data_IF_340252734391
#
_entry.id   IF_340252734391
#
_cell.length_a   1.000
_cell.length_b   1.000
_cell.length_c   1.000
_cell.angle_alpha   90.00
_cell.angle_beta   90.00
_cell.angle_gamma   90.00
#
_symmetry.space_group_name_H-M   'P 1'
#
loop_
_entity.id
_entity.type
_entity.pdbx_description
1 polymer ?
#
# COMPACT_ATOMS: atom_id res chain seq x y z
N UNK A 1 -0.52 18.04 -24.83
CA UNK A 1 -1.03 17.56 -23.91
C UNK A 1 -0.09 15.98 -23.54
N UNK A 2 0.08 15.10 -22.98
CA UNK A 2 0.50 13.92 -22.98
C UNK A 2 -0.92 13.05 -22.83
N UNK A 3 -0.90 11.77 -23.32
CA UNK A 3 -2.15 11.20 -24.03
C UNK A 3 -2.71 10.59 -22.41
N UNK A 4 -3.72 10.63 -22.06
CA UNK A 4 -3.89 10.19 -20.20
C UNK A 4 -3.66 8.46 -20.47
N UNK A 5 -3.21 7.99 -19.32
CA UNK A 5 -2.96 7.13 -19.26
C UNK A 5 -4.07 5.74 -18.41
N UNK A 6 -4.26 4.83 -19.14
CA UNK A 6 -5.27 3.46 -18.71
C UNK A 6 -4.85 2.58 -17.81
N UNK A 7 -5.15 2.40 -16.89
CA UNK A 7 -5.24 1.17 -16.00
C UNK A 7 -5.86 -0.11 -15.89
N UNK A 8 -5.34 -0.98 -15.41
CA UNK A 8 -6.64 -1.95 -15.13
C UNK A 8 -6.45 -2.00 -13.51
N UNK A 9 -7.21 -2.20 -12.61
CA UNK A 9 -7.67 -2.45 -11.23
C UNK A 9 -8.34 -3.85 -11.29
N UNK A 10 -6.72 -5.11 -11.14
CA UNK A 10 -6.79 -6.61 -10.84
C UNK A 10 -7.46 -7.10 -9.27
N UNK A 11 -7.81 -7.71 -9.13
CA UNK A 11 -8.25 -8.43 -7.96
C UNK A 11 -8.80 -7.70 -6.97
N UNK A 12 -9.71 -8.43 -6.08
CA UNK A 12 -10.24 -8.15 -4.58
C UNK A 12 -10.94 -9.40 -3.91
N UNK A 13 -9.80 -9.19 -2.89
CA UNK A 13 -10.05 -10.63 -1.98
C UNK A 13 -10.99 -9.98 -0.73
N UNK A 14 -11.68 -10.76 0.41
CA UNK A 14 -11.95 -10.44 1.46
C UNK A 14 -11.27 -9.59 2.06
N UNK A 15 -11.71 -8.67 3.05
CA UNK A 15 -11.59 -7.49 3.73
C UNK A 15 -10.70 -6.63 2.83
N UNK A 16 -10.41 -6.66 1.94
CA UNK A 16 -9.82 -5.36 0.88
C UNK A 16 -10.14 -4.91 -0.45
N UNK A 17 -11.14 -3.57 0.11
CA UNK A 17 -11.67 -2.72 -0.59
C UNK A 17 -11.15 -1.93 -1.89
N UNK A 18 -9.61 -1.82 -1.83
CA UNK A 18 -8.72 -1.43 -2.43
C UNK A 18 -9.67 -1.07 -3.86
N UNK A 19 -10.11 -1.93 -5.15
CA UNK A 19 -10.24 -1.82 -6.09
C UNK A 19 -11.51 -0.37 -5.76
N UNK A 20 -12.54 -0.56 -5.01
CA UNK A 20 -13.36 0.71 -5.13
C UNK A 20 -12.94 2.11 -4.55
N UNK A 21 -11.79 1.82 -3.41
CA UNK A 21 -11.02 3.48 -3.14
C UNK A 21 -10.25 3.32 -4.18
N UNK A 22 -9.61 2.70 -4.78
CA UNK A 22 -8.26 3.60 -5.53
C UNK A 22 -8.48 3.68 -6.84
N UNK A 23 -9.99 3.14 -7.17
CA UNK A 23 -10.22 3.60 -8.74
C UNK A 23 -10.87 5.17 -8.56
N UNK A 24 -11.92 5.06 -7.42
CA UNK A 24 -12.46 6.16 -6.84
C UNK A 24 -11.87 6.99 -6.90
N UNK A 25 -10.21 7.14 -6.19
CA UNK A 25 -9.43 8.07 -6.29
C UNK A 25 -9.47 8.67 -7.42
N UNK A 26 -8.66 7.51 -8.25
CA UNK A 26 -8.41 7.96 -10.24
C UNK A 26 -8.97 8.34 -10.64
N UNK A 27 -10.55 8.18 -10.84
CA UNK A 27 -11.55 8.27 -11.76
C UNK A 27 -12.52 9.36 -11.36
N UNK A 28 -12.78 9.60 -10.19
CA UNK A 28 -13.85 10.19 -9.66
C UNK A 28 -14.98 8.68 -9.06
N UNK A 29 -15.77 8.91 -8.58
CA UNK A 29 -16.97 8.29 -7.82
C UNK A 29 -18.22 8.58 -8.20
N UNK A 30 -19.19 7.89 -8.24
CA UNK A 30 -20.76 7.86 -8.06
C UNK A 30 -20.91 8.30 -7.10
N UNK A 31 -21.45 8.96 -6.32
CA UNK A 31 -21.93 8.73 -5.00
C UNK A 31 -22.91 8.14 -4.43
N UNK A 32 -23.99 7.56 -5.28
CA UNK A 32 -24.74 6.78 -4.81
C UNK A 32 -24.68 5.37 -5.04
N UNK A 33 -23.56 5.10 -5.92
CA UNK A 33 -23.14 3.62 -6.03
C UNK A 33 -22.48 3.25 -4.58
N UNK A 34 -20.96 4.18 -4.71
CA UNK A 34 -20.08 4.03 -3.74
C UNK A 34 -20.49 3.92 -2.43
N UNK A 35 -21.43 4.59 -2.18
CA UNK A 35 -22.54 4.41 -0.80
C UNK A 35 -23.36 2.89 -0.36
N UNK A 36 -22.76 2.55 -1.97
CA UNK A 36 -23.37 0.70 -1.55
C UNK A 36 -22.03 -0.49 -0.70
N UNK A 37 -21.14 0.51 -1.47
CA UNK A 37 -19.32 -0.46 -0.81
C UNK A 37 -19.91 -1.14 0.28
N UNK A 38 -19.56 -2.36 0.25
CA UNK A 38 -19.58 -3.53 1.73
C UNK A 38 -18.29 -2.68 2.29
N UNK A 39 -17.50 -1.82 2.50
CA UNK A 39 -16.24 -1.53 3.31
C UNK A 39 -16.58 0.16 3.57
N UNK A 40 -17.35 -0.19 5.01
CA UNK A 40 -17.99 1.50 5.58
C UNK A 40 -17.32 2.50 5.24
N UNK A 41 -15.73 2.34 5.77
CA UNK A 41 -15.08 2.96 5.77
C UNK A 41 -14.17 3.97 4.29
N UNK A 42 -14.67 2.98 3.53
CA UNK A 42 -14.45 3.79 2.77
C UNK A 42 -14.96 5.00 1.76
N UNK A 43 -16.43 4.89 1.78
CA UNK A 43 -17.50 6.36 1.47
C UNK A 43 -17.64 7.21 2.42
N UNK A 44 -16.80 6.78 3.76
CA UNK A 44 -17.16 7.74 4.93
C UNK A 44 -15.73 9.33 4.54
N UNK A 45 -14.32 8.08 3.83
CA UNK A 45 -13.76 9.26 3.83
C UNK A 45 -13.45 9.81 2.44
N UNK A 46 -13.80 8.71 1.55
CA UNK A 46 -14.05 9.42 -0.26
C UNK A 46 -15.17 11.09 0.27
N UNK A 47 -16.58 10.53 0.74
CA UNK A 47 -17.63 11.69 1.50
C UNK A 47 -16.52 12.61 1.36
N UNK A 48 -15.64 13.30 3.02
CA UNK A 48 -14.98 14.14 3.21
C UNK A 48 -14.23 15.08 2.23
N UNK A 49 -14.56 14.63 1.07
CA UNK A 49 -13.59 15.07 0.02
C UNK A 49 -14.29 15.81 -1.41
N UNK A 50 -14.47 17.26 -1.51
CA UNK A 50 -14.94 17.75 -2.86
C UNK A 50 -15.16 16.79 -3.92
N UNK A 51 -16.15 16.45 -4.40
CA UNK A 51 -16.35 15.19 -5.28
C UNK A 51 -15.44 15.95 -6.76
N UNK A 52 -15.62 16.91 -6.82
CA UNK A 52 -14.80 17.70 -7.85
C UNK A 52 -13.06 17.78 -7.67
N UNK A 53 -13.08 17.22 -6.80
CA UNK A 53 -11.60 17.46 -6.32
C UNK A 53 -10.72 15.98 -6.58
N UNK A 54 -11.61 15.08 -6.13
CA UNK A 54 -11.20 13.73 -5.89
C UNK A 54 -10.30 13.21 -7.26
N UNK A 55 -10.52 13.27 -8.67
CA UNK A 55 -9.63 12.83 -9.62
C UNK A 55 -8.26 13.15 -9.53
N UNK A 56 -7.77 12.12 -9.95
CA UNK A 56 -6.24 12.48 -10.47
C UNK A 56 -5.84 12.73 -12.06
N UNK A 57 -5.73 13.84 -12.20
CA UNK A 57 -5.24 14.21 -13.94
C UNK A 57 -4.73 13.00 -14.77
N UNK A 58 -5.07 12.79 -15.52
CA UNK A 58 -3.73 12.27 -17.24
C UNK A 58 -3.89 11.65 -16.95
N UNK A 59 -5.14 10.11 -15.62
CA UNK A 59 -4.58 8.73 -15.76
C UNK A 59 -5.85 8.48 -15.45
N UNK A 60 -6.51 7.27 -15.96
CA UNK A 60 -7.99 6.79 -15.43
C UNK A 60 -7.70 5.38 -15.48
N UNK A 61 -8.67 4.56 -14.73
CA UNK A 61 -9.11 2.98 -14.49
C UNK A 61 -9.66 2.66 -15.40
N UNK A 62 -9.84 2.15 -16.22
CA UNK A 62 -10.28 1.82 -17.03
C UNK A 62 -10.71 0.19 -17.40
N UNK A 63 -10.53 -0.34 -16.61
CA UNK A 63 -9.94 -2.20 -16.92
C UNK A 63 -10.45 -2.34 -15.61
N UNK A 64 -11.23 -3.36 -15.21
CA UNK A 64 -11.44 -4.21 -13.80
C UNK A 64 -11.87 -5.66 -13.73
N UNK A 65 -11.18 -6.55 -13.20
CA UNK A 65 -11.62 -7.78 -12.81
C UNK A 65 -11.43 -7.93 -11.31
N UNK A 66 -11.85 -8.69 -11.17
CA UNK A 66 -12.41 -9.00 -9.07
C UNK A 66 -12.06 -10.92 -9.10
N UNK A 67 -11.97 -11.41 -8.30
CA UNK A 67 -11.62 -12.65 -7.77
C UNK A 67 -13.42 -13.34 -8.27
N UNK A 68 -14.16 -12.40 -6.80
CA UNK A 68 -15.53 -12.88 -7.70
C UNK A 68 -15.75 -12.28 -8.80
N UNK A 69 -16.79 -12.37 -9.86
CA UNK A 69 -17.47 -11.60 -11.36
C UNK A 69 -18.16 -11.32 -10.47
N UNK A 70 -18.83 -11.02 -9.42
CA UNK A 70 -20.11 -10.64 -9.05
C UNK A 70 -19.76 -8.90 -8.63
N UNK A 71 -18.74 -8.65 -8.19
CA UNK A 71 -18.00 -7.81 -7.56
C UNK A 71 -17.67 -6.74 -8.30
N UNK A 72 -16.78 -7.20 -9.68
CA UNK A 72 -16.45 -6.40 -11.18
C UNK A 72 -17.60 -5.50 -11.31
N UNK A 73 -18.88 -5.64 -11.57
CA UNK A 73 -19.54 -4.49 -11.88
C UNK A 73 -20.00 -3.45 -10.69
N UNK A 74 -19.84 -4.34 -9.72
CA UNK A 74 -20.37 -2.51 -8.58
C UNK A 74 -18.91 -1.66 -8.41
N UNK A 75 -17.68 -2.47 -8.26
CA UNK A 75 -16.90 -1.45 -8.59
C UNK A 75 -16.83 -0.78 -9.75
N UNK A 76 -16.70 -1.26 -10.69
CA UNK A 76 -16.99 -0.28 -11.96
C UNK A 76 -18.08 1.10 -11.80
N UNK A 77 -19.37 0.04 -11.03
CA UNK A 77 -20.28 1.37 -11.63
C UNK A 77 -20.29 2.32 -10.19
N UNK A 78 -19.74 2.34 -8.93
CA UNK A 78 -19.08 3.04 -8.49
C UNK A 78 -18.13 3.79 -8.68
N UNK A 79 -17.12 3.80 -9.17
CA UNK A 79 -15.71 4.06 -9.34
C UNK A 79 -15.63 4.58 -10.98
N UNK A 80 -15.98 4.61 -11.98
CA UNK A 80 -16.83 5.21 -13.21
C UNK A 80 -15.73 4.18 -14.18
N UNK A 81 -15.59 3.01 -14.08
CA UNK A 81 -14.84 2.17 -14.83
C UNK A 81 -15.69 1.71 -16.15
N UNK A 82 -14.98 2.18 -17.09
CA UNK A 82 -16.15 1.56 -18.60
C UNK A 82 -16.05 -0.23 -18.86
N UNK A 83 -14.77 -0.80 -18.60
CA UNK A 83 -14.87 -2.00 -18.72
C UNK A 83 -14.29 -3.42 -17.88
N UNK A 84 -15.52 -3.97 -18.19
CA UNK A 84 -15.73 -5.18 -16.83
C UNK A 84 -14.97 -6.27 -17.69
N UNK A 85 -13.96 -7.19 -17.42
CA UNK A 85 -13.00 -8.22 -18.02
C UNK A 85 -13.44 -9.40 -17.35
N UNK A 86 -13.40 -10.69 -18.15
CA UNK A 86 -14.23 -11.82 -17.62
C UNK A 86 -12.33 -12.38 -17.45
N UNK A 87 -11.33 -12.08 -17.71
CA UNK A 87 -10.11 -13.03 -17.10
C UNK A 87 -9.38 -11.40 -16.92
N UNK A 88 -8.60 -11.35 -15.84
CA UNK A 88 -7.00 -10.23 -15.72
C UNK A 88 -6.26 -10.57 -16.93
N UNK A 89 -5.76 -11.48 -17.85
CA UNK A 89 -5.32 -11.34 -18.57
C UNK A 89 -5.95 -10.50 -20.18
N UNK A 90 -6.75 -10.05 -19.84
CA UNK A 90 -7.96 -9.58 -21.76
C UNK A 90 -7.96 -8.18 -21.57
N UNK A 91 -6.78 -7.64 -20.46
CA UNK A 91 -6.65 -6.13 -20.21
C UNK A 91 -4.78 -6.07 -20.82
N UNK A 92 -4.25 -6.72 -21.52
CA UNK A 92 -2.83 -7.16 -22.53
C UNK A 92 -2.98 -6.18 -23.28
N UNK A 93 -2.41 -4.98 -23.68
CA UNK A 93 -3.14 -4.57 -25.12
C UNK A 93 -3.48 -3.63 -24.94
N UNK A 94 -4.52 -2.92 -23.99
CA UNK A 94 -5.33 -2.39 -23.82
C UNK A 94 -5.20 -1.12 -22.66
N UNK A 95 -4.35 -1.57 -22.08
CA UNK A 95 -3.87 -0.85 -20.67
C UNK A 95 -2.47 -0.67 -21.14
N UNK A 96 -2.13 0.57 -20.12
CA UNK A 96 -0.56 1.37 -20.14
C UNK A 96 0.30 0.62 -18.50
N UNK A 97 -1.23 0.19 -17.96
CA UNK A 97 -0.37 -0.76 -16.54
C UNK A 97 -1.60 -1.16 -15.81
N UNK A 98 -1.04 -1.85 -15.20
CA UNK A 98 -1.57 -2.84 -14.23
C UNK A 98 -1.82 -2.63 -12.68
N UNK A 99 -3.08 -2.39 -11.98
CA UNK A 99 -2.63 -2.41 -10.50
C UNK A 99 -2.88 -3.62 -10.15
N UNK A 100 -2.30 -4.39 -9.26
CA UNK A 100 -2.67 -5.83 -8.34
C UNK A 100 -3.30 -5.25 -7.17
N UNK A 101 -4.42 -5.47 -7.29
CA UNK A 101 -5.37 -4.69 -5.60
C UNK A 101 -5.54 -5.57 -4.67
N UNK A 102 -4.68 -6.76 -4.73
CA UNK A 102 -5.48 -8.13 -3.55
C UNK A 102 -3.67 -7.33 -2.50
N UNK A 103 -4.16 -7.82 -1.36
CA UNK A 103 -3.28 -7.43 -0.03
C UNK A 103 -2.85 -8.65 0.41
N UNK A 104 -2.53 -10.20 -0.45
CA UNK A 104 -1.97 -11.25 -0.22
C UNK A 104 -0.64 -11.32 -0.66
N UNK A 105 0.40 -11.31 0.10
CA UNK A 105 1.77 -10.78 -0.19
C UNK A 105 2.28 -12.33 -0.73
N UNK A 106 1.43 -13.72 -0.66
CA UNK A 106 1.93 -15.37 -0.97
C UNK A 106 1.67 -15.21 -2.36
N UNK A 107 0.78 -14.84 -3.26
CA UNK A 107 0.04 -14.53 -4.16
C UNK A 107 0.51 -13.97 -5.10
N UNK A 108 1.32 -12.54 -4.85
CA UNK A 108 1.60 -11.57 -5.94
C UNK A 108 2.35 -11.65 -7.10
N UNK A 109 2.70 -13.15 -6.87
CA UNK A 109 3.84 -13.27 -8.17
C UNK A 109 3.10 -13.66 -9.00
N UNK A 110 2.40 -14.90 -8.56
CA UNK A 110 1.33 -15.60 -9.45
C UNK A 110 0.64 -14.44 -10.52
N UNK A 111 0.03 -13.83 -9.96
CA UNK A 111 -1.27 -12.46 -10.46
C UNK A 111 -0.43 -11.51 -11.13
N UNK A 112 0.83 -11.04 -11.01
CA UNK A 112 1.76 -9.88 -11.32
C UNK A 112 2.54 -10.89 -12.90
N UNK A 113 2.81 -12.09 -12.56
CA UNK A 113 3.48 -12.49 -13.60
C UNK A 113 2.95 -11.89 -15.26
N UNK A 114 2.05 -12.44 -15.59
CA UNK A 114 1.51 -12.33 -17.09
C UNK A 114 1.63 -10.71 -17.56
N UNK A 115 1.20 -10.13 -16.41
CA UNK A 115 1.45 -8.45 -16.61
C UNK A 115 2.93 -7.76 -16.91
N UNK A 116 3.87 -8.16 -15.95
CA UNK A 116 5.56 -8.41 -15.81
C UNK A 116 6.01 -8.60 -17.31
N UNK A 117 5.54 -10.55 -17.65
CA UNK A 117 6.14 -10.98 -18.47
C UNK A 117 5.35 -10.24 -19.91
N UNK A 118 4.34 -9.60 -19.83
CA UNK A 118 3.79 -8.57 -21.31
C UNK A 118 4.66 -7.34 -21.05
N UNK A 119 4.73 -7.07 -20.10
CA UNK A 119 6.08 -5.74 -20.44
C UNK A 119 5.16 -4.73 -20.16
N UNK A 120 4.42 -4.60 -18.88
CA UNK A 120 2.88 -3.48 -18.76
C UNK A 120 4.29 -3.42 -17.12
N UNK A 121 4.41 -2.05 -16.95
CA UNK A 121 4.63 -1.51 -15.45
C UNK A 121 3.25 -2.08 -14.85
N UNK A 122 3.71 -2.61 -13.08
CA UNK A 122 2.90 -2.96 -12.19
C UNK A 122 2.95 -2.20 -11.02
N UNK A 123 2.31 -1.91 -10.66
CA UNK A 123 1.58 -1.88 -9.05
C UNK A 123 1.28 -2.51 -8.15
N UNK A 124 1.77 -3.16 -6.81
CA UNK A 124 1.67 -4.30 -6.51
C UNK A 124 0.83 -3.97 -4.98
N UNK A 125 -0.36 -4.26 -4.58
CA UNK A 125 -0.79 -3.87 -3.14
C UNK A 125 0.59 -4.39 -2.36
N UNK A 126 0.28 -4.00 -1.18
CA UNK A 126 1.00 -4.03 0.25
C UNK A 126 0.23 -5.37 0.74
N UNK A 127 1.63 -6.05 1.56
CA UNK A 127 3.01 -6.42 1.35
C UNK A 127 3.20 -6.44 -0.25
N UNK A 128 4.15 -6.48 -0.58
CA UNK A 128 4.88 -7.05 -2.66
C UNK A 128 5.03 -8.40 -2.23
N UNK A 129 5.61 -9.14 -0.97
CA UNK A 129 6.06 -10.33 -1.15
C UNK A 129 5.95 -11.13 0.63
N UNK A 130 5.55 -12.23 1.00
CA UNK A 130 5.47 -12.42 3.00
C UNK A 130 6.71 -13.45 2.52
N UNK A 131 7.19 -13.76 2.08
CA UNK A 131 7.64 -15.19 1.51
C UNK A 131 8.93 -14.99 0.81
N UNK A 132 10.11 -15.56 1.05
CA UNK A 132 11.81 -15.22 0.64
C UNK A 132 11.70 -15.92 -0.95
N UNK A 133 10.99 -16.83 -1.57
CA UNK A 133 10.76 -17.51 -3.14
C UNK A 133 10.02 -16.72 -3.71
N UNK A 134 9.17 -15.46 -3.40
CA UNK A 134 8.54 -14.59 -3.80
C UNK A 134 9.18 -12.68 -3.98
N UNK A 135 9.83 -13.05 -2.68
CA UNK A 135 10.56 -11.36 -2.72
C UNK A 135 12.01 -11.64 -3.49
N UNK A 136 12.28 -13.07 -3.81
CA UNK A 136 13.87 -13.03 -5.01
C UNK A 136 13.01 -13.01 -6.27
N UNK A 137 12.08 -13.55 -6.65
CA UNK A 137 10.90 -13.35 -8.13
C UNK A 137 11.24 -11.52 -8.42
N UNK A 138 10.49 -11.19 -7.11
CA UNK A 138 10.93 -9.60 -7.61
C UNK A 138 11.76 -8.94 -7.83
N UNK A 139 12.77 -8.97 -7.16
CA UNK A 139 13.99 -8.89 -6.83
C UNK A 139 14.59 -9.22 -8.63
N UNK A 140 14.62 -10.43 -8.89
CA UNK A 140 14.95 -10.66 -10.28
C UNK A 140 14.11 -10.04 -11.36
N UNK A 141 12.79 -9.88 -11.08
CA UNK A 141 12.18 -8.72 -12.25
C UNK A 141 12.53 -6.87 -12.29
N UNK A 142 13.03 -7.12 -11.31
CA UNK A 142 13.28 -5.41 -10.91
C UNK A 142 14.76 -5.47 -11.83
N UNK A 143 15.82 -6.50 -11.41
CA UNK A 143 17.45 -6.45 -11.99
C UNK A 143 17.09 -6.85 -13.61
N UNK A 144 15.63 -7.59 -14.16
CA UNK A 144 15.72 -7.52 -15.28
C UNK A 144 15.08 -6.35 -16.18
N UNK A 145 15.17 -5.41 -15.64
CA UNK A 145 14.15 -3.98 -15.65
C UNK A 145 12.35 -3.74 -15.99
N UNK A 146 12.53 -4.65 -15.23
CA UNK A 146 10.85 -4.64 -15.08
C UNK A 146 10.81 -3.53 -14.61
N UNK A 147 9.64 -2.60 -14.50
CA UNK A 147 8.99 -1.44 -13.98
C UNK A 147 7.44 -2.27 -12.68
N UNK A 148 8.28 -2.11 -11.48
CA UNK A 148 7.13 -2.54 -10.61
C UNK A 148 7.18 -1.66 -9.26
N UNK A 149 6.15 -1.72 -8.94
CA UNK A 149 6.26 -0.35 -7.32
C UNK A 149 5.16 -1.05 -6.70
N UNK A 150 5.75 -1.05 -4.94
CA UNK A 150 4.89 -1.36 -4.57
C UNK A 150 5.38 -0.48 -2.89
N UNK A 151 3.95 -0.04 -2.40
CA UNK A 151 4.04 1.11 -1.34
C UNK A 151 2.62 0.55 -0.49
N UNK A 152 2.56 1.15 0.70
CA UNK A 152 1.81 1.51 1.28
C UNK A 152 1.17 2.84 1.50
N UNK A 153 0.31 3.20 1.43
CA UNK A 153 -0.87 4.47 1.51
C UNK A 153 0.66 5.23 2.76
N UNK A 154 0.55 4.48 4.16
CA UNK A 154 0.91 5.25 5.49
C UNK A 154 2.04 6.08 4.82
N UNK A 155 3.31 5.23 4.17
CA UNK A 155 4.70 6.32 3.28
C UNK A 155 4.10 7.84 3.00
N UNK A 156 3.24 8.14 2.76
CA UNK A 156 2.66 8.91 1.89
C UNK A 156 1.57 10.06 3.01
N UNK A 157 1.42 9.26 3.89
CA UNK A 157 0.24 9.86 4.92
C UNK A 157 1.23 11.65 5.73
N UNK A 158 0.60 13.08 5.56
CA UNK A 158 1.43 13.98 5.74
C UNK A 158 1.55 14.36 7.20
N UNK A 159 0.94 13.41 8.25
CA UNK A 159 1.12 13.95 9.64
C UNK A 159 2.62 12.65 9.76
N UNK A 160 2.61 11.63 8.79
CA UNK A 160 4.16 11.23 8.98
C UNK A 160 5.34 11.66 8.31
N UNK A 161 5.09 12.93 7.53
CA UNK A 161 6.18 13.41 6.60
C UNK A 161 6.68 15.18 7.53
N UNK A 162 6.13 15.41 8.96
CA UNK A 162 6.40 16.14 9.05
C UNK A 162 7.60 16.74 9.75
N UNK A 163 8.09 17.99 10.11
CA UNK A 163 9.49 18.31 10.63
C UNK A 163 9.22 18.29 11.98
N UNK A 164 9.97 16.67 12.68
CA UNK A 164 10.35 16.74 13.95
C UNK A 164 11.27 17.06 14.50
N UNK A 165 11.98 17.58 14.06
CA UNK A 165 13.85 18.07 14.36
C UNK A 165 13.65 18.82 16.20
N UNK A 166 11.94 19.42 16.36
CA UNK A 166 11.87 19.84 18.06
C UNK A 166 11.91 18.49 18.80
N UNK A 167 12.02 17.64 18.53
CA UNK A 167 11.49 16.58 19.42
C UNK A 167 13.53 15.88 19.93
N UNK A 168 14.44 16.83 19.08
CA UNK A 168 15.98 16.28 19.49
C UNK A 168 16.34 14.78 18.75
N UNK A 169 17.36 14.49 19.80
CA UNK A 169 17.15 12.94 19.19
C UNK A 169 16.21 11.84 19.15
N UNK A 170 16.16 11.53 17.92
CA UNK A 170 14.85 10.13 18.19
C UNK A 170 15.81 8.90 19.05
N UNK A 171 14.94 8.45 20.10
CA UNK A 171 15.58 7.01 21.06
C UNK A 171 14.76 6.03 20.64
N UNK A 172 13.24 6.03 20.82
CA UNK A 172 13.08 4.71 20.89
C UNK A 172 11.31 5.44 19.45
N UNK A 173 10.79 5.03 18.99
CA UNK A 173 9.50 4.52 17.97
C UNK A 173 8.44 3.70 18.35
N UNK A 174 7.29 3.46 18.72
CA UNK A 174 6.06 3.10 18.82
C UNK A 174 5.43 3.07 17.39
N UNK A 175 4.91 2.19 16.82
CA UNK A 175 3.86 2.00 15.29
C UNK A 175 2.92 0.91 15.84
N UNK A 176 1.87 0.86 15.79
CA UNK A 176 0.77 -0.02 15.65
C UNK A 176 -0.40 0.18 14.48
N UNK A 177 -1.02 -0.81 14.12
CA UNK A 177 -1.68 -1.36 13.11
C UNK A 177 -2.76 -2.45 13.71
N UNK A 178 -3.80 -2.75 12.84
CA UNK A 178 -4.65 -3.66 13.14
C UNK A 178 -4.12 -4.97 12.28
N UNK A 179 -5.42 -6.02 12.65
CA UNK A 179 -5.07 -7.18 11.44
C UNK A 179 -3.89 -7.92 12.11
N UNK A 180 -3.60 -8.55 10.70
CA UNK A 180 -2.06 -9.24 11.10
C UNK A 180 -0.70 -8.64 10.73
N UNK A 181 0.44 -9.64 11.25
CA UNK A 181 1.54 -8.82 10.79
C UNK A 181 2.07 -8.86 9.21
N UNK A 182 1.50 -10.39 8.97
CA UNK A 182 1.67 -10.90 7.27
C UNK A 182 0.63 -9.73 6.56
N UNK A 183 -0.19 -9.37 6.46
CA UNK A 183 -1.19 -8.60 5.90
C UNK A 183 -0.81 -6.78 6.14
N UNK A 184 -1.02 -6.59 7.47
CA UNK A 184 -0.90 -5.22 7.88
C UNK A 184 -0.02 -4.42 8.01
N UNK A 185 1.57 -5.12 8.90
CA UNK A 185 2.95 -4.92 9.60
C UNK A 185 3.42 -4.02 8.62
N UNK A 186 3.80 -3.95 7.50
CA UNK A 186 4.15 -3.27 6.46
C UNK A 186 3.28 -1.69 6.54
N UNK A 187 1.95 -1.20 6.81
CA UNK A 187 1.96 -0.05 7.19
C UNK A 187 2.17 0.45 8.53
N UNK A 188 2.92 -0.25 9.45
CA UNK A 188 2.92 0.66 10.89
C UNK A 188 4.84 0.59 10.23
N UNK A 189 5.36 -0.73 9.59
CA UNK A 189 6.60 -0.05 8.74
C UNK A 189 6.33 1.34 8.15
N UNK A 190 6.26 0.87 7.15
CA UNK A 190 6.21 2.47 6.15
C UNK A 190 5.28 3.73 6.68
N UNK A 191 4.75 3.87 8.12
CA UNK A 191 4.43 4.96 8.83
C UNK A 191 5.85 5.46 9.23
N UNK A 192 7.03 4.58 9.51
CA UNK A 192 8.32 4.79 10.27
C UNK A 192 9.34 5.52 9.23
N UNK A 193 9.02 4.81 8.19
CA UNK A 193 10.62 4.16 7.33
C UNK A 193 10.99 5.43 6.48
N UNK A 194 10.02 6.73 6.34
CA UNK A 194 10.28 7.83 5.56
C UNK A 194 11.04 8.72 6.91
N UNK A 195 10.90 9.00 7.97
CA UNK A 195 11.58 9.47 9.40
C UNK A 195 13.12 9.06 9.51
N UNK A 196 13.91 7.50 9.26
CA UNK A 196 14.76 6.79 9.57
C UNK A 196 14.93 6.22 7.94
N UNK A 197 14.92 5.97 6.95
CA UNK A 197 15.46 5.74 6.11
C UNK A 197 15.75 3.97 6.03
N UNK A 198 16.00 3.57 5.11
CA UNK A 198 16.69 2.21 5.53
C UNK A 198 17.81 2.10 6.67
N UNK A 199 17.75 0.85 7.39
CA UNK A 199 18.76 0.32 8.23
C UNK A 199 17.95 -0.60 9.30
N UNK A 200 17.34 -1.78 8.99
CA UNK A 200 16.51 -2.07 10.01
C UNK A 200 17.41 -2.84 9.90
N UNK A 201 18.37 -3.43 11.37
CA UNK A 201 19.50 -4.78 11.51
C UNK A 201 18.86 -6.13 12.24
N UNK A 202 18.01 -5.83 13.14
CA UNK A 202 17.36 -6.64 14.04
C UNK A 202 16.04 -7.00 14.31
N UNK A 203 15.02 -7.90 13.68
CA UNK A 203 13.36 -8.30 14.34
C UNK A 203 13.58 -9.33 15.35
N UNK A 204 13.01 -9.38 16.65
CA UNK A 204 12.41 -9.95 17.66
C UNK A 204 11.15 -9.97 17.69
N UNK A 205 10.14 -10.80 17.49
CA UNK A 205 8.77 -10.98 17.38
C UNK A 205 8.14 -11.25 18.99
N UNK A 206 7.34 -10.77 19.38
CA UNK A 206 6.47 -11.10 20.49
C UNK A 206 5.02 -11.35 20.29
N UNK A 207 4.38 -12.80 20.06
CA UNK A 207 3.11 -13.16 19.49
C UNK A 207 1.92 -13.66 20.76
N UNK A 208 0.89 -13.19 20.62
CA UNK A 208 -0.07 -14.06 21.81
C UNK A 208 -1.07 -14.22 20.40
N UNK A 209 -2.87 -14.65 21.32
CA UNK A 209 -3.71 -14.48 20.59
C UNK A 209 -4.03 -12.94 20.43
N UNK A 210 -4.01 -11.98 21.09
CA UNK A 210 -4.00 -10.51 21.16
C UNK A 210 -3.38 -9.82 19.59
N UNK A 211 -2.52 -10.43 19.44
CA UNK A 211 -1.20 -10.01 17.83
C UNK A 211 0.01 -10.13 17.99
N UNK A 212 0.71 -9.33 16.99
CA UNK A 212 2.32 -9.59 16.90
C UNK A 212 2.95 -8.47 17.38
N UNK A 213 3.77 -8.59 17.96
CA UNK A 213 4.64 -7.10 18.38
C UNK A 213 6.15 -7.35 18.53
N UNK A 214 6.78 -7.11 17.50
CA UNK A 214 8.37 -6.92 16.92
C UNK A 214 8.84 -5.76 17.39
N UNK A 215 10.27 -6.22 18.24
CA UNK A 215 10.95 -5.19 18.16
C UNK A 215 12.12 -5.52 17.42
N UNK A 216 12.66 -4.05 17.50
CA UNK A 216 13.28 -3.57 16.07
C UNK A 216 14.71 -3.14 16.28
N UNK A 217 15.96 -3.05 15.95
CA UNK A 217 17.27 -2.34 15.72
C UNK A 217 17.27 -1.86 14.68
N UNK A 218 17.90 -0.34 14.34
CA UNK A 218 17.80 0.63 13.56
C UNK A 218 19.29 1.00 13.38
N UNK A 219 20.15 1.42 12.31
CA UNK A 219 21.65 1.42 12.14
C UNK A 219 21.86 2.86 12.63
N UNK A 220 20.71 3.58 12.88
CA UNK A 220 20.97 5.12 13.77
C UNK A 220 20.65 5.09 15.07
N UNK A 221 20.52 3.97 15.97
CA UNK A 221 20.56 4.06 16.83
C UNK A 221 19.28 3.82 17.42
N UNK A 222 18.49 4.24 17.32
CA UNK A 222 17.05 3.79 17.17
C UNK A 222 16.32 2.56 17.25
N UNK A 223 15.56 2.34 18.39
CA UNK A 223 14.52 1.48 18.35
C UNK A 223 13.07 1.60 18.48
N UNK A 224 12.84 0.05 18.10
CA UNK A 224 11.08 0.44 17.57
C UNK A 224 10.64 -0.78 18.04
N UNK A 225 9.56 -0.51 18.64
CA UNK A 225 8.29 -1.17 18.71
C UNK A 225 6.84 -1.41 17.46
N UNK A 226 6.79 -1.97 16.72
CA UNK A 226 6.25 -2.14 15.54
C UNK A 226 4.98 -3.29 16.05
N UNK A 227 3.92 -3.23 16.34
CA UNK A 227 2.81 -4.03 16.19
C UNK A 227 1.32 -4.07 15.50
N UNK A 228 0.97 -5.66 15.02
CA UNK A 228 -0.38 -5.59 14.47
C UNK A 228 -1.29 -6.30 15.51
N UNK A 229 -1.72 -5.60 16.23
CA UNK A 229 -3.16 -6.18 16.39
C UNK A 229 -4.46 -6.52 16.59
N UNK A 230 -4.46 -7.46 16.50
CA UNK A 230 -5.80 -8.24 15.59
C UNK A 230 -6.94 -7.99 15.28
N UNK A 231 -7.70 -7.09 16.67
CA UNK A 231 -9.05 -6.76 16.41
C UNK A 231 -9.22 -5.58 16.93
N UNK A 232 -7.74 -4.83 17.36
CA UNK A 232 -7.65 -3.56 17.68
C UNK A 232 -7.47 -2.19 16.84
N UNK A 233 -8.71 -2.47 15.37
CA UNK A 233 -8.69 -1.28 14.61
C UNK A 233 -8.61 0.29 14.89
N UNK A 234 -8.98 0.88 16.29
CA UNK A 234 -7.87 1.88 16.47
C UNK A 234 -6.99 1.97 16.38
N UNK A 235 -6.12 1.14 16.45
CA UNK A 235 -4.87 1.26 16.30
C UNK A 235 -3.88 1.90 15.24
N UNK A 236 -4.97 1.47 13.66
CA UNK A 236 -4.47 1.90 12.73
C UNK A 236 -4.05 3.16 12.28
N UNK A 237 -2.47 3.68 11.68
CA UNK A 237 -1.67 4.61 12.01
C UNK A 237 -1.36 5.13 13.36
N UNK A 238 -1.01 4.36 14.13
CA UNK A 238 -1.03 4.90 15.51
C UNK A 238 0.71 4.93 15.77
N UNK A 239 1.76 6.12 15.62
CA UNK A 239 2.60 6.40 16.19
C UNK A 239 3.45 6.98 17.22
N UNK A 240 4.05 7.00 18.14
CA UNK A 240 4.78 7.60 19.27
C UNK A 240 6.19 7.49 18.80
N UNK A 241 6.44 9.34 18.94
CA UNK A 241 7.83 9.30 18.82
C UNK A 241 8.86 9.89 19.82
N UNK A 242 9.64 9.15 20.57
CA UNK A 242 9.89 9.84 21.78
C UNK A 242 12.01 10.17 21.45
N UNK A 243 11.95 11.32 21.68
CA UNK A 243 13.16 12.32 21.40
C UNK A 243 14.03 12.44 22.64
N UNK A 244 14.54 13.03 22.28
CA UNK A 244 15.70 13.48 23.62
C UNK A 244 15.62 14.67 24.54
N UNK A 245 14.51 15.82 23.58
CA UNK A 245 13.85 16.61 24.42
C UNK A 245 12.23 16.27 24.38
N UNK A 246 11.41 16.17 23.37
CA UNK A 246 10.21 15.84 24.13
C UNK A 246 9.54 14.36 23.06
N UNK A 247 8.47 14.07 23.37
CA UNK A 247 7.58 12.93 22.70
C UNK A 247 6.64 13.43 21.84
N UNK A 248 5.89 12.71 20.81
CA UNK A 248 4.92 13.23 20.27
C UNK A 248 4.06 11.70 19.79
N UNK A 249 2.73 12.03 20.29
CA UNK A 249 1.66 11.10 19.58
C UNK A 249 1.16 11.35 18.19
N UNK A 250 1.83 10.49 17.08
CA UNK A 250 0.98 10.75 15.58
C UNK A 250 -0.13 9.70 16.03
N UNK A 251 -1.33 9.88 14.76
CA UNK A 251 -2.17 9.66 14.14
C UNK A 251 -2.58 9.82 12.55
N UNK A 252 -3.05 8.96 12.14
CA UNK A 252 -3.15 8.85 10.89
C UNK A 252 -4.84 9.56 11.04
N UNK A 253 -5.01 10.87 10.21
CA UNK A 253 -6.21 11.34 10.19
C UNK A 253 -6.79 11.21 9.07
N UNK A 254 -6.07 11.10 7.77
CA UNK A 254 -7.09 11.29 6.19
C UNK A 254 -6.42 10.10 5.33
N UNK A 255 -6.89 8.62 5.70
CA UNK A 255 -6.64 8.08 4.54
C UNK A 255 -7.02 8.24 3.43
N UNK A 256 -7.58 9.16 2.99
CA UNK A 256 -7.96 9.48 1.39
C UNK A 256 -6.57 9.95 1.24
N UNK A 257 -5.65 11.06 1.76
CA UNK A 257 -4.59 11.87 1.13
C UNK A 257 -3.27 10.76 1.11
N UNK A 258 -3.69 9.82 1.95
CA UNK A 258 -2.21 8.63 1.99
C UNK A 258 -2.58 7.75 0.76
N UNK A 259 -3.76 7.36 0.53
CA UNK A 259 -4.16 6.55 -0.55
C UNK A 259 -3.75 7.31 -1.84
N UNK A 260 -4.04 8.72 -1.79
CA UNK A 260 -3.76 9.43 -3.31
C UNK A 260 -2.37 10.10 -3.44
N UNK A 261 -1.61 10.28 -2.36
CA UNK A 261 -0.21 9.97 -2.70
C UNK A 261 0.52 8.89 -3.06
N UNK A 262 -0.01 7.59 -3.10
CA UNK A 262 0.53 6.79 -3.66
C UNK A 262 0.28 6.19 -5.04
N UNK A 263 -1.04 6.85 -5.06
CA UNK A 263 -1.28 6.77 -6.34
C UNK A 263 -0.69 7.48 -7.80
N UNK A 264 -0.44 8.62 -6.93
CA UNK A 264 0.06 10.14 -7.70
C UNK A 264 1.39 9.47 -7.71
N UNK A 265 2.39 9.17 -7.11
CA UNK A 265 3.72 9.10 -6.49
C UNK A 265 3.63 7.08 -8.20
N UNK A 266 2.83 6.52 -8.02
CA UNK A 266 2.79 5.75 -9.11
C UNK A 266 2.71 5.97 -10.43
N UNK A 267 1.39 7.29 -10.97
CA UNK A 267 1.40 8.07 -11.94
C UNK A 267 2.68 8.59 -12.25
N UNK A 268 3.21 9.10 -11.73
CA UNK A 268 4.13 10.01 -12.27
C UNK A 268 5.68 9.20 -12.58
N UNK A 269 5.56 7.62 -11.51
CA UNK A 269 6.73 7.31 -12.40
C UNK A 269 5.99 6.70 -13.18
N UNK A 270 5.15 5.95 -14.13
CA UNK A 270 4.50 5.74 -15.55
C UNK A 270 4.93 7.23 -16.07
N UNK A 271 4.83 8.54 -16.19
CA UNK A 271 4.94 9.22 -16.92
C UNK A 271 6.19 9.88 -16.75
N UNK A 272 7.11 9.49 -16.21
CA UNK A 272 8.43 10.12 -16.00
C UNK A 272 9.92 9.13 -16.10
N UNK A 273 9.43 7.88 -15.91
CA UNK A 273 9.92 6.24 -15.78
C UNK A 273 10.93 6.74 -14.36
N UNK A 274 10.54 7.99 -13.42
CA UNK A 274 11.39 8.20 -12.59
C UNK A 274 10.52 7.49 -11.32
N UNK A 275 11.73 6.47 -10.24
CA UNK A 275 11.00 5.75 -9.55
C UNK A 275 10.84 6.96 -7.75
N UNK A 276 9.51 6.52 -7.59
CA UNK A 276 9.83 7.74 -6.25
C UNK A 276 10.20 7.50 -5.01
N UNK A 277 10.90 6.23 -5.21
CA UNK A 277 11.76 5.72 -3.78
C UNK A 277 12.68 4.04 -4.52
N UNK A 278 14.26 4.17 -3.84
CA UNK A 278 14.58 3.30 -4.57
C UNK A 278 14.03 1.69 -3.61
N UNK A 279 13.92 0.45 -4.86
CA UNK A 279 13.39 -0.58 -4.80
C UNK A 279 14.31 -1.58 -3.67
N UNK A 280 15.26 -1.27 -3.48
CA UNK A 280 16.38 -1.83 -2.25
C UNK A 280 15.47 -1.47 -0.81
N UNK A 281 14.70 -0.18 -0.89
CA UNK A 281 13.99 0.05 -0.26
C UNK A 281 12.83 -0.45 0.47
N UNK A 282 11.72 -0.95 -0.19
CA UNK A 282 10.64 -1.53 -0.42
C UNK A 282 11.45 -3.27 -0.29
N UNK A 283 12.49 -3.98 -0.82
CA UNK A 283 13.10 -4.90 -0.46
C UNK A 283 13.25 -5.20 0.66
N UNK A 284 13.32 -4.23 1.20
CA UNK A 284 14.32 -4.07 2.93
C UNK A 284 12.98 -4.39 3.80
N UNK A 285 11.81 -3.94 3.64
CA UNK A 285 10.71 -3.49 4.75
C UNK A 285 10.28 -5.16 4.27
N UNK A 286 10.02 -5.71 3.01
CA UNK A 286 9.89 -7.24 3.01
C UNK A 286 10.63 -7.74 3.60
N UNK A 287 11.92 -7.40 3.73
CA UNK A 287 12.57 -8.78 4.52
C UNK A 287 12.62 -8.34 5.91
N UNK A 288 11.95 -7.57 6.22
CA UNK A 288 11.52 -7.29 7.93
C UNK A 288 10.47 -7.97 7.83
N UNK A 289 9.30 -7.66 7.45
CA UNK A 289 8.14 -8.55 7.72
C UNK A 289 8.53 -10.26 7.90
N UNK A 290 9.13 -10.99 6.40
CA UNK A 290 9.80 -12.25 6.15
C UNK A 290 10.52 -12.19 7.85
N UNK A 291 11.20 -11.52 8.60
CA UNK A 291 12.32 -11.37 9.65
C UNK A 291 11.40 -12.10 10.47
N UNK A 292 10.03 -11.25 11.14
CA UNK A 292 8.93 -11.24 12.02
C UNK A 292 8.45 -12.64 12.12
N UNK A 293 8.07 -13.01 10.65
CA UNK A 293 7.16 -14.48 10.69
C UNK A 293 7.96 -15.12 11.28
N UNK A 294 9.16 -15.18 10.78
CA UNK A 294 10.07 -15.97 10.70
C UNK A 294 10.71 -16.21 12.48
N UNK A 295 11.11 -14.68 13.29
CA UNK A 295 11.02 -14.74 14.23
C UNK A 295 9.81 -15.35 15.51
N UNK A 296 8.61 -15.47 14.85
CA UNK A 296 7.81 -15.67 15.80
C UNK A 296 7.21 -17.31 15.53
N UNK A 297 7.67 -18.20 14.74
CA UNK A 297 7.90 -19.62 15.07
C UNK A 297 8.72 -20.29 15.39
#
# INVERSE_FOLDING_TARGET
>A
MSAELRLAMLGMIDGNGHPYSWSGIINGYNPDEMAKCPYAGIPVYMGKQPLESVRISGARVTHIWCDDPADAPKVAAASLIEHVVSKPEDVIGHVDAAVIATDDGTDHVRRARPFIEAGLPVFIDKPMATTIPELRQFVEWHRAGKSILSTSGMRYAPEMRADFSHLGDLRWITSFTCKTWERYGIHALESVEPLLGPGFLTVQAHSDAGGDVMHLTHRSGVKLTIGALHDAYGSFGAVHLYGTKDDLPLKLADTYHAFRGQLVAFIDMLRTGVRPLPFDETVELMAVIIAGIRSRE
#
